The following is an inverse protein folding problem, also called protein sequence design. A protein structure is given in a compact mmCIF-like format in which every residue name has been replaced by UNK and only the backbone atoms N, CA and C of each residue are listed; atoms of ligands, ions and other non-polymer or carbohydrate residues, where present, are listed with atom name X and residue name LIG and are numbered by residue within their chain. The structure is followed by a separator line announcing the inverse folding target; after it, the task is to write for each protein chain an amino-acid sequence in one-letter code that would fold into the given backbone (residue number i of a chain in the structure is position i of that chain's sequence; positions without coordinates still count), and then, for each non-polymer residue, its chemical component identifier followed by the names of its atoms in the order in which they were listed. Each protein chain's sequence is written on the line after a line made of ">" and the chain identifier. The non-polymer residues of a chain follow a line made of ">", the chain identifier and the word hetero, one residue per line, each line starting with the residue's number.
data_IF_406728612706
#
_entry.id   IF_406728612706
#
_cell.length_a   1.000
_cell.length_b   1.000
_cell.length_c   1.000
_cell.angle_alpha   90.00
_cell.angle_beta   90.00
_cell.angle_gamma   90.00
#
_symmetry.space_group_name_H-M   'P 1'
#
loop_
_entity.id
_entity.type
_entity.pdbx_description
1 polymer ?
#
# COMPACT_ATOMS: atom_id res chain seq x y z
N UNK A 1 -14.35 -15.84 -5.84
CA UNK A 1 -16.46 -15.43 -5.53
C UNK A 1 -16.10 -14.36 -4.77
N UNK A 2 -15.07 -13.64 -3.72
CA UNK A 2 -15.43 -12.79 -3.49
C UNK A 2 -15.26 -11.43 -3.77
N UNK A 3 -14.80 -11.17 -5.31
CA UNK A 3 -15.12 -10.15 -6.17
C UNK A 3 -16.82 -10.16 -6.84
N UNK A 4 -17.01 -10.87 -7.37
CA UNK A 4 -18.96 -11.12 -7.54
C UNK A 4 -19.98 -10.92 -6.35
N UNK A 5 -19.05 -11.49 -4.91
CA UNK A 5 -20.50 -10.77 -4.05
C UNK A 5 -20.50 -9.29 -3.92
N UNK A 6 -19.02 -8.59 -3.89
CA UNK A 6 -18.99 -7.21 -3.28
C UNK A 6 -19.50 -6.61 -4.55
N UNK A 7 -19.63 -6.83 -5.79
CA UNK A 7 -20.57 -5.60 -6.81
C UNK A 7 -21.45 -5.97 -6.96
N UNK A 8 -22.36 -7.23 -6.60
CA UNK A 8 -23.68 -7.51 -6.16
C UNK A 8 -23.91 -7.21 -4.72
N UNK A 9 -23.19 -7.37 -4.19
CA UNK A 9 -24.13 -6.84 -2.67
C UNK A 9 -24.29 -4.79 -3.10
N UNK A 10 -23.38 -4.07 -3.50
CA UNK A 10 -23.25 -2.38 -3.57
C UNK A 10 -24.63 -2.57 -4.85
N UNK A 11 -24.49 -3.53 -5.55
CA UNK A 11 -25.71 -3.16 -6.55
C UNK A 11 -27.15 -3.54 -5.85
N UNK A 12 -27.59 -3.78 -4.89
CA UNK A 12 -28.76 -4.33 -4.03
C UNK A 12 -28.57 -3.10 -3.29
N UNK A 13 -27.51 -2.73 -2.45
CA UNK A 13 -27.36 -1.93 -1.54
C UNK A 13 -28.02 -0.44 -2.48
N UNK A 14 -27.39 -0.28 -3.46
CA UNK A 14 -27.78 1.33 -3.95
C UNK A 14 -29.10 1.02 -4.79
N UNK A 15 -29.88 0.28 -4.92
CA UNK A 15 -31.12 -0.13 -5.57
C UNK A 15 -32.06 0.61 -4.78
N UNK A 16 -32.01 -0.30 -3.23
CA UNK A 16 -32.93 -0.41 -2.46
C UNK A 16 -32.54 1.15 -1.28
N UNK A 17 -31.34 2.05 -1.50
CA UNK A 17 -31.15 2.95 -1.25
C UNK A 17 -31.45 4.46 -1.89
N UNK A 18 -31.82 3.86 -3.05
CA UNK A 18 -32.34 4.80 -4.91
C UNK A 18 -33.10 5.88 -3.88
N UNK A 19 -32.95 7.21 -4.54
CA UNK A 19 -33.56 8.91 -3.86
C UNK A 19 -33.79 8.86 -2.65
N UNK A 20 -32.82 8.02 -1.55
CA UNK A 20 -32.51 8.57 0.02
C UNK A 20 -31.66 9.68 0.02
N UNK A 21 -32.02 10.48 0.15
CA UNK A 21 -31.17 12.14 0.57
C UNK A 21 -30.12 12.12 1.26
N UNK A 22 -29.59 12.90 1.36
CA UNK A 22 -27.93 13.46 2.13
C UNK A 22 -27.87 14.79 1.70
N UNK A 23 -27.10 15.48 2.60
CA UNK A 23 -26.48 16.83 2.66
C UNK A 23 -25.68 17.03 1.75
N UNK A 24 -26.87 18.05 0.78
CA UNK A 24 -26.59 18.58 -1.03
C UNK A 24 -24.91 18.59 -0.67
N UNK A 25 -24.18 18.72 -1.47
CA UNK A 25 -22.61 18.65 -2.04
C UNK A 25 -22.95 18.95 -3.53
N UNK A 26 -21.45 19.80 -3.83
CA UNK A 26 -20.74 19.67 -5.19
C UNK A 26 -19.93 18.61 -5.24
N UNK A 27 -20.58 17.85 -6.51
CA UNK A 27 -19.12 16.36 -7.05
C UNK A 27 -19.16 16.68 -8.60
N UNK A 28 -18.36 17.15 -8.87
CA UNK A 28 -17.90 17.05 -10.65
C UNK A 28 -18.70 18.35 -10.92
N UNK A 29 -18.66 19.50 -10.36
CA UNK A 29 -19.82 20.40 -10.97
C UNK A 29 -20.57 20.34 -10.86
N UNK A 30 -21.51 19.58 -10.25
CA UNK A 30 -22.82 19.07 -9.99
C UNK A 30 -23.69 19.12 -8.26
N UNK A 31 -24.33 19.96 -7.88
CA UNK A 31 -24.86 19.77 -6.84
C UNK A 31 -26.05 18.19 -6.65
N UNK A 32 -25.58 17.34 -5.73
CA UNK A 32 -25.87 16.19 -5.63
C UNK A 32 -26.30 16.36 -4.25
N UNK A 33 -27.49 15.44 -4.03
CA UNK A 33 -28.58 15.65 -2.25
C UNK A 33 -29.37 14.46 -2.74
N UNK A 34 -28.99 13.45 -3.46
CA UNK A 34 -29.60 11.69 -3.18
C UNK A 34 -28.84 11.06 -3.65
N UNK A 35 -29.04 9.31 -3.64
CA UNK A 35 -28.43 8.38 -3.83
C UNK A 35 -28.91 8.25 -5.27
N UNK A 36 -28.01 7.30 -6.09
CA UNK A 36 -28.59 7.16 -7.65
C UNK A 36 -28.64 5.81 -7.88
N UNK A 37 -29.47 5.02 -7.84
CA UNK A 37 -29.54 3.57 -8.12
C UNK A 37 -28.95 3.15 -8.92
N UNK A 38 -27.68 1.89 -9.09
CA UNK A 38 -26.99 1.68 -10.20
C UNK A 38 -28.11 1.16 -11.46
N UNK A 39 -27.57 1.08 -12.64
CA UNK A 39 -28.08 0.46 -13.45
C UNK A 39 -27.07 -0.48 -13.91
N UNK A 40 -28.28 -1.57 -14.66
CA UNK A 40 -27.45 -3.25 -14.80
C UNK A 40 -26.45 -2.79 -15.99
N UNK A 41 -26.39 -1.61 -16.59
CA UNK A 41 -24.94 -1.26 -17.77
C UNK A 41 -23.74 -0.81 -16.85
N UNK A 42 -24.21 -0.28 -15.10
CA UNK A 42 -22.87 0.32 -14.87
C UNK A 42 -22.19 -0.67 -13.84
N UNK A 43 -22.87 -2.02 -13.53
CA UNK A 43 -22.50 -2.74 -13.18
C UNK A 43 -21.84 -3.65 -14.24
N UNK A 44 -22.21 -4.47 -15.77
CA UNK A 44 -21.56 -4.64 -16.48
C UNK A 44 -19.84 -3.95 -17.25
N UNK A 45 -20.33 -2.41 -16.94
CA UNK A 45 -18.91 -1.58 -17.25
C UNK A 45 -17.95 -1.32 -16.08
N UNK A 46 -18.77 -2.24 -14.50
CA UNK A 46 -17.63 -1.53 -13.69
C UNK A 46 -16.32 -1.97 -13.63
N UNK A 47 -15.80 -3.16 -14.29
CA UNK A 47 -14.35 -3.99 -14.26
C UNK A 47 -13.94 -2.92 -16.01
N UNK A 48 -14.50 -2.71 -16.52
CA UNK A 48 -13.73 -1.63 -17.86
C UNK A 48 -13.67 -0.63 -17.01
N UNK A 49 -14.66 0.33 -16.04
CA UNK A 49 -14.51 1.50 -15.27
C UNK A 49 -13.11 1.46 -14.47
N UNK A 50 -13.11 0.19 -13.59
CA UNK A 50 -11.69 0.20 -13.02
C UNK A 50 -10.61 -0.15 -13.62
N UNK A 51 -10.75 -0.83 -14.52
CA UNK A 51 -9.54 -0.68 -15.46
C UNK A 51 -8.89 0.65 -15.60
N UNK A 52 -10.23 1.17 -16.44
CA UNK A 52 -10.08 2.84 -16.69
C UNK A 52 -9.29 3.62 -15.80
N UNK A 53 -9.66 3.75 -14.07
CA UNK A 53 -9.29 4.07 -13.16
C UNK A 53 -8.01 3.77 -12.40
N UNK A 54 -7.35 2.84 -12.28
CA UNK A 54 -6.37 1.89 -12.57
C UNK A 54 -5.33 1.51 -13.42
N UNK A 55 -5.39 2.29 -14.60
CA UNK A 55 -4.66 2.30 -15.73
C UNK A 55 -3.16 2.35 -15.56
N UNK A 56 -2.96 3.53 -14.91
CA UNK A 56 -1.57 4.10 -14.50
C UNK A 56 -0.46 2.74 -13.35
N UNK A 57 -1.23 2.50 -12.31
CA UNK A 57 -0.79 1.49 -11.69
C UNK A 57 -1.18 -0.15 -12.30
N UNK A 58 -1.97 -0.36 -12.85
CA UNK A 58 -1.77 -1.20 -13.73
C UNK A 58 -0.83 -2.06 -14.59
N UNK A 59 -0.41 -0.84 -15.71
CA UNK A 59 0.75 -0.60 -16.63
C UNK A 59 2.39 -0.78 -15.86
N UNK A 60 2.02 0.02 -14.61
CA UNK A 60 3.47 -0.08 -13.25
C UNK A 60 4.04 -1.73 -13.22
N UNK A 61 2.61 -2.15 -12.50
CA UNK A 61 3.28 -3.32 -11.89
C UNK A 61 3.62 -4.38 -13.18
N UNK A 62 2.79 -4.30 -14.33
CA UNK A 62 2.94 -5.09 -15.49
C UNK A 62 4.47 -4.99 -16.07
N UNK A 63 4.76 -4.18 -15.86
CA UNK A 63 5.96 -3.34 -16.75
C UNK A 63 7.61 -3.73 -15.30
N UNK A 64 6.42 -3.88 -14.22
CA UNK A 64 8.00 -3.70 -12.93
C UNK A 64 7.89 -5.74 -12.85
N UNK A 65 6.56 -6.37 -13.15
CA UNK A 65 6.74 -8.27 -13.15
C UNK A 65 7.87 -8.27 -14.69
N UNK A 66 7.80 -7.61 -15.38
CA UNK A 66 8.92 -7.94 -16.56
C UNK A 66 10.38 -7.37 -16.49
N UNK A 67 10.37 -6.45 -15.46
CA UNK A 67 11.73 -6.00 -15.23
C UNK A 67 12.35 -6.81 -14.32
N UNK A 68 11.53 -7.41 -13.33
CA UNK A 68 12.04 -8.18 -12.24
C UNK A 68 12.62 -9.81 -12.99
N UNK A 69 11.29 -10.27 -13.74
CA UNK A 69 12.20 -11.18 -14.21
C UNK A 69 13.12 -11.10 -15.14
N UNK A 70 13.77 -10.34 -16.37
CA UNK A 70 14.95 -9.73 -16.52
C UNK A 70 15.60 -10.40 -15.64
N UNK A 71 15.66 -9.63 -14.69
CA UNK A 71 17.00 -9.65 -13.51
C UNK A 71 16.98 -10.87 -12.67
N UNK A 72 16.00 -11.58 -12.61
CA UNK A 72 16.46 -12.95 -12.41
C UNK A 72 16.72 -13.67 -13.28
N UNK A 73 16.29 -13.80 -14.21
CA UNK A 73 17.27 -14.84 -15.54
C UNK A 73 18.28 -14.65 -15.82
N UNK A 74 18.92 -13.71 -15.05
CA UNK A 74 20.30 -13.20 -15.55
C UNK A 74 21.23 -14.13 -14.49
N UNK A 75 20.51 -14.54 -13.64
CA UNK A 75 20.82 -15.59 -12.01
C UNK A 75 21.30 -14.43 -10.80
N UNK A 76 21.55 -12.89 -12.07
CA UNK A 76 22.25 -12.02 -10.36
C UNK A 76 21.36 -12.03 -9.10
N UNK A 77 20.19 -11.78 -8.63
CA UNK A 77 18.93 -12.02 -7.93
C UNK A 77 19.75 -13.00 -7.08
N UNK A 78 20.11 -14.30 -7.39
CA UNK A 78 20.00 -15.37 -7.16
C UNK A 78 21.65 -15.44 -6.02
N UNK A 79 22.41 -15.03 -7.14
CA UNK A 79 23.94 -15.13 -6.83
C UNK A 79 24.13 -14.00 -5.65
N UNK A 80 23.53 -12.85 -5.71
CA UNK A 80 23.38 -11.53 -4.47
C UNK A 80 22.62 -12.36 -3.25
N UNK A 81 21.73 -12.79 -3.56
CA UNK A 81 21.17 -13.32 -2.11
C UNK A 81 22.28 -14.09 -1.09
N UNK A 82 22.43 -14.85 -2.12
CA UNK A 82 23.68 -16.06 -1.76
C UNK A 82 24.79 -14.96 -0.90
N UNK A 83 25.40 -14.38 -1.70
CA UNK A 83 26.17 -13.25 -1.11
C UNK A 83 25.97 -13.09 0.47
N UNK A 84 24.80 -11.93 0.28
CA UNK A 84 24.25 -11.68 1.57
C UNK A 84 24.29 -12.20 2.06
N UNK A 85 23.08 -13.87 2.16
CA UNK A 85 23.16 -14.94 3.52
C UNK A 85 24.41 -15.31 3.84
N UNK A 86 25.26 -15.36 3.12
CA UNK A 86 26.68 -15.94 3.36
C UNK A 86 27.74 -14.97 4.59
N UNK A 87 27.32 -13.44 4.15
CA UNK A 87 27.39 -12.39 4.76
C UNK A 87 27.45 -12.36 6.29
N UNK A 88 25.67 -12.83 6.57
CA UNK A 88 24.98 -12.74 7.20
C UNK A 88 25.25 -13.63 8.67
N UNK A 89 25.71 -14.47 8.05
CA UNK A 89 25.66 -15.89 8.86
C UNK A 89 25.99 -15.50 10.07
N UNK A 90 25.05 -16.05 11.32
CA UNK A 90 24.47 -15.76 12.46
C UNK A 90 24.04 -14.85 12.77
N UNK A 91 23.85 -13.86 12.11
CA UNK A 91 23.08 -12.41 12.53
C UNK A 91 21.77 -12.44 11.27
N UNK A 92 21.02 -13.27 10.56
CA UNK A 92 20.34 -13.18 9.77
C UNK A 92 19.03 -11.95 10.47
N UNK A 93 18.90 -12.92 11.66
CA UNK A 93 17.27 -12.39 12.52
C UNK A 93 17.84 -10.29 12.55
N UNK A 94 18.62 -9.99 12.41
CA UNK A 94 18.80 -8.24 12.47
C UNK A 94 18.22 -7.56 11.43
N UNK A 95 17.75 -8.66 9.86
CA UNK A 95 17.83 -7.85 8.76
C UNK A 95 16.75 -7.67 8.89
N UNK A 96 15.23 -8.10 9.51
CA UNK A 96 14.14 -7.79 9.41
C UNK A 96 13.94 -6.45 10.24
N UNK A 97 14.30 -5.81 11.53
CA UNK A 97 13.72 -4.64 12.29
C UNK A 97 14.79 -3.65 11.18
N UNK A 98 15.82 -3.60 10.60
CA UNK A 98 16.32 -2.78 9.40
C UNK A 98 15.64 -2.62 8.67
N UNK A 99 15.26 -3.84 7.72
CA UNK A 99 14.39 -3.33 6.55
C UNK A 99 12.68 -2.97 7.22
N UNK A 100 12.26 -3.27 8.26
CA UNK A 100 10.79 -2.98 8.69
C UNK A 100 10.97 -1.38 8.61
N UNK A 101 12.15 -0.75 9.10
CA UNK A 101 12.00 0.73 9.41
C UNK A 101 12.19 1.13 8.49
N UNK A 102 13.22 0.64 7.15
CA UNK A 102 13.55 1.28 5.99
C UNK A 102 11.85 1.61 5.62
N UNK A 103 11.09 0.28 4.91
CA UNK A 103 10.07 0.51 4.63
C UNK A 103 9.15 1.03 4.98
N UNK A 104 9.15 1.23 6.46
CA UNK A 104 7.99 2.27 7.18
C UNK A 104 8.21 3.57 7.62
N UNK A 105 9.96 4.29 7.21
CA UNK A 105 10.02 5.60 6.54
C UNK A 105 9.31 5.97 5.27
N UNK A 106 9.53 4.90 3.86
CA UNK A 106 8.80 4.66 3.07
C UNK A 106 7.54 5.16 3.02
N UNK A 107 6.55 3.92 3.77
CA UNK A 107 5.05 4.40 4.41
C UNK A 107 4.75 5.37 4.68
N UNK A 108 5.34 6.14 5.66
CA UNK A 108 5.03 7.43 6.43
C UNK A 108 5.60 8.45 5.69
N UNK A 109 6.08 8.50 4.61
CA UNK A 109 6.72 9.90 4.04
C UNK A 109 6.18 9.99 2.80
N UNK A 110 5.95 8.93 1.59
CA UNK A 110 5.26 9.22 0.71
C UNK A 110 4.31 7.97 0.03
N UNK A 111 3.79 7.23 1.17
CA UNK A 111 2.60 6.04 1.14
C UNK A 111 2.92 4.80 0.30
N UNK A 112 4.74 4.56 0.33
CA UNK A 112 4.91 3.30 -0.21
C UNK A 112 3.83 2.04 -0.23
N UNK A 113 3.43 1.82 -1.28
CA UNK A 113 2.58 0.93 -1.04
C UNK A 113 3.09 -0.72 -2.76
N UNK A 114 2.15 -0.32 -3.69
CA UNK A 114 2.55 -0.92 -5.05
C UNK A 114 3.70 -1.21 -4.82
N UNK A 115 4.91 -0.10 -4.60
CA UNK A 115 6.02 -0.36 -5.08
C UNK A 115 7.00 -0.80 -4.39
N UNK A 116 6.23 -1.71 -2.64
CA UNK A 116 6.68 -3.06 -2.09
C UNK A 116 6.81 -4.11 -3.06
N UNK A 117 5.54 -4.27 -3.87
CA UNK A 117 5.47 -5.58 -4.52
C UNK A 117 7.15 -6.24 -5.11
N UNK A 118 8.17 -5.78 -5.60
CA UNK A 118 9.02 -6.73 -6.32
C UNK A 118 9.75 -6.70 -4.99
N UNK A 119 9.78 -6.41 -3.76
CA UNK A 119 10.46 -6.80 -2.19
C UNK A 119 9.97 -8.51 -1.79
N UNK A 120 8.88 -8.74 -2.10
CA UNK A 120 8.25 -9.86 -1.68
C UNK A 120 8.50 -10.98 -2.19
N UNK A 121 8.87 -11.17 -3.49
CA UNK A 121 10.04 -12.03 -4.13
C UNK A 121 11.66 -12.47 -3.81
N UNK A 122 11.92 -10.93 -3.51
CA UNK A 122 13.65 -10.90 -3.49
C UNK A 122 13.86 -11.19 -1.99
N UNK A 123 12.68 -10.70 -0.70
CA UNK A 123 12.65 -11.17 0.35
C UNK A 123 12.34 -12.62 0.43
N UNK A 124 11.05 -13.40 0.31
CA UNK A 124 11.02 -14.69 0.27
C UNK A 124 12.16 -15.27 -0.40
N UNK A 125 12.43 -15.33 -1.05
CA UNK A 125 14.06 -16.41 -1.50
C UNK A 125 15.07 -15.88 -0.68
N UNK A 126 15.33 -14.98 0.19
CA UNK A 126 16.17 -14.69 1.20
C UNK A 126 16.06 -14.97 2.28
N UNK A 127 14.54 -14.85 2.85
CA UNK A 127 14.13 -15.47 3.89
C UNK A 127 14.37 -17.14 4.50
N UNK A 128 13.91 -17.49 2.94
CA UNK A 128 13.85 -19.13 2.89
C UNK A 128 15.64 -19.48 2.83
N UNK A 129 16.68 -18.89 1.85
CA UNK A 129 17.82 -18.88 2.31
C UNK A 129 18.04 -18.90 3.68
N UNK A 130 17.95 -18.09 4.11
CA UNK A 130 18.88 -17.76 5.44
C UNK A 130 17.53 -18.57 6.42
N UNK A 131 16.93 -19.58 6.43
CA UNK A 131 16.29 -20.87 7.05
C UNK A 131 14.79 -20.06 8.19
N UNK A 132 14.22 -19.09 7.15
CA UNK A 132 12.94 -18.92 7.62
C UNK A 132 11.94 -19.23 6.48
N UNK A 133 10.52 -18.96 6.74
CA UNK A 133 9.62 -19.44 5.79
C UNK A 133 9.48 -18.06 5.03
N UNK A 134 8.54 -17.42 3.59
CA UNK A 134 7.96 -16.93 3.35
C UNK A 134 7.05 -15.80 3.92
N UNK A 135 6.38 -16.56 4.94
CA UNK A 135 5.36 -15.89 5.85
C UNK A 135 6.35 -14.40 6.87
N UNK A 136 7.86 -14.71 6.88
CA UNK A 136 8.45 -13.80 7.75
C UNK A 136 8.85 -12.54 6.43
N UNK A 137 9.07 -12.81 5.49
CA UNK A 137 9.05 -11.52 4.10
C UNK A 137 8.14 -11.11 4.05
N UNK A 138 6.78 -11.70 3.90
CA UNK A 138 5.52 -10.66 4.07
C UNK A 138 5.00 -9.85 5.33
N UNK A 139 5.55 -10.73 6.43
CA UNK A 139 5.53 -9.98 7.05
C UNK A 139 6.21 -8.57 7.49
N UNK A 140 7.41 -8.65 6.82
CA UNK A 140 8.72 -8.02 6.69
C UNK A 140 8.28 -6.80 6.03
N UNK A 141 7.96 -6.71 4.99
CA UNK A 141 7.45 -5.80 4.01
C UNK A 141 5.88 -5.15 4.08
N UNK A 142 5.12 -6.21 4.07
CA UNK A 142 3.75 -5.50 4.54
C UNK A 142 3.50 -4.92 6.01
N UNK A 143 3.90 -5.17 7.13
CA UNK A 143 4.25 -4.33 8.23
C UNK A 143 4.57 -3.58 8.29
N UNK A 144 5.85 -3.76 7.76
CA UNK A 144 7.16 -2.67 7.52
C UNK A 144 6.66 -1.71 7.27
N UNK A 145 5.72 -1.58 5.77
CA UNK A 145 5.93 -0.17 5.09
C UNK A 145 3.91 -0.05 5.06
N UNK A 146 3.13 -0.59 5.78
CA UNK A 146 1.91 -0.35 6.25
C UNK A 146 1.90 0.27 7.52
N UNK A 147 2.59 0.43 8.49
CA UNK A 147 3.40 0.19 9.84
C UNK A 147 3.77 1.91 9.67
N UNK A 148 4.30 2.14 9.04
CA UNK A 148 4.49 3.69 8.35
C UNK A 148 3.39 4.48 7.60
N UNK A 149 2.44 3.89 6.79
CA UNK A 149 1.34 4.43 6.22
C UNK A 149 0.27 4.78 7.75
N UNK A 150 0.21 3.96 8.07
CA UNK A 150 -0.60 4.27 9.98
C UNK A 150 -0.22 5.49 10.47
N UNK A 151 0.76 5.67 10.50
CA UNK A 151 1.64 7.20 11.26
C UNK A 151 2.14 7.91 9.86
N UNK A 152 0.94 8.08 8.76
CA UNK A 152 1.38 9.00 7.74
C UNK A 152 2.07 10.01 8.34
N UNK A 153 3.43 10.78 7.97
CA UNK A 153 3.48 12.04 8.89
C UNK A 153 4.11 13.35 7.04
N UNK A 154 4.38 12.95 6.01
CA UNK A 154 4.17 13.51 5.31
C UNK A 154 4.10 13.15 3.70
N UNK A 155 3.37 12.09 3.68
CA UNK A 155 2.43 11.33 2.65
C UNK A 155 1.15 12.01 2.00
N UNK A 156 1.56 12.18 0.54
CA UNK A 156 1.45 13.47 -0.31
C UNK A 156 -0.46 12.56 -0.81
N UNK A 157 0.01 11.03 -0.72
CA UNK A 157 -1.85 10.75 -0.91
C UNK A 157 -2.55 10.36 0.15
N UNK A 158 -2.26 10.55 1.23
CA UNK A 158 -3.39 10.70 2.58
C UNK A 158 -3.12 11.84 3.28
N UNK A 159 -1.99 12.34 4.20
CA UNK A 159 -2.14 13.78 4.78
C UNK A 159 -2.35 15.25 3.65
N UNK A 160 -1.55 14.57 2.75
CA UNK A 160 -1.54 15.79 1.92
C UNK A 160 -2.61 16.26 1.23
N UNK A 161 -3.51 15.19 0.89
CA UNK A 161 -4.51 15.19 0.04
C UNK A 161 -5.89 15.94 0.94
N UNK A 162 -5.52 15.33 2.40
CA UNK A 162 -6.25 15.76 3.10
C UNK A 162 -6.31 17.28 3.92
N UNK A 163 -5.02 17.56 4.09
CA UNK A 163 -5.01 18.72 4.24
C UNK A 163 -5.25 19.98 3.07
N UNK A 164 -5.12 19.15 2.16
CA UNK A 164 -5.47 20.22 0.75
C UNK A 164 -7.37 20.24 0.92
N UNK A 165 -8.08 19.33 0.92
CA UNK A 165 -9.10 19.28 1.17
C UNK A 165 -9.57 19.72 2.61
N UNK A 166 -9.03 20.18 3.34
CA UNK A 166 -9.45 21.23 4.09
C UNK A 166 -9.27 22.35 4.23
N UNK A 167 -7.92 23.33 3.51
CA UNK A 167 -7.82 24.12 2.97
C UNK A 167 -8.85 24.75 1.96
N UNK A 168 -9.27 23.90 0.95
CA UNK A 168 -10.51 23.96 0.26
C UNK A 168 -11.91 24.40 0.74
N UNK A 169 -12.06 24.08 1.87
CA UNK A 169 -12.99 24.46 2.59
C UNK A 169 -12.65 26.02 3.77
N UNK A 170 -11.55 26.07 3.70
CA UNK A 170 -11.42 27.67 4.17
C UNK A 170 -10.91 27.34 5.71
N UNK A 171 -10.02 25.89 6.19
CA UNK A 171 -9.82 25.56 6.89
C UNK A 171 -7.98 25.46 6.34
N UNK A 172 -7.37 25.95 7.65
CA UNK A 172 -5.79 25.91 7.06
C UNK A 172 -5.49 25.35 8.58
N UNK A 173 -4.56 23.85 8.29
CA UNK A 173 -4.62 23.49 8.95
C UNK A 173 -3.04 23.31 9.53
N UNK A 174 -2.72 22.91 10.66
CA UNK A 174 -1.90 23.11 11.64
C UNK A 174 -0.89 21.80 10.91
N UNK A 175 -0.19 21.94 10.23
CA UNK A 175 1.11 20.74 9.67
C UNK A 175 1.98 20.35 11.00
N UNK A 176 2.54 21.25 11.94
CA UNK A 176 3.05 20.45 13.03
C UNK A 176 2.34 19.48 13.95
N UNK A 177 0.94 19.55 14.11
CA UNK A 177 -0.06 19.04 14.52
C UNK A 177 0.11 17.46 14.31
N UNK A 178 -0.30 17.71 12.92
CA UNK A 178 0.22 16.34 11.82
C UNK A 178 0.83 15.76 12.31
N UNK A 179 2.70 16.71 11.51
CA UNK A 179 3.77 15.73 11.79
C UNK A 179 4.04 15.13 13.54
N UNK A 180 3.80 15.98 14.39
CA UNK A 180 3.88 15.05 15.98
C UNK A 180 3.11 13.70 15.98
N UNK A 181 1.61 13.56 15.56
CA UNK A 181 1.07 12.96 15.62
C UNK A 181 1.44 11.46 15.05
N UNK A 182 1.62 12.05 13.67
CA UNK A 182 2.06 11.41 12.47
C UNK A 182 3.45 10.28 12.99
N UNK A 183 4.29 11.05 13.60
CA UNK A 183 5.50 10.52 14.14
C UNK A 183 5.09 9.37 15.42
N UNK A 184 4.62 9.70 16.17
CA UNK A 184 3.69 8.64 17.53
C UNK A 184 3.33 7.67 16.62
N UNK A 185 2.41 8.09 16.05
CA UNK A 185 1.48 6.54 15.69
C UNK A 185 2.60 5.70 14.91
N UNK A 186 3.50 6.42 14.00
CA UNK A 186 4.60 5.18 13.26
C UNK A 186 5.41 4.83 13.78
N UNK A 187 5.97 5.72 15.09
CA UNK A 187 7.23 4.76 16.15
C UNK A 187 6.30 3.63 16.65
N UNK A 188 5.36 4.01 17.61
CA UNK A 188 4.41 2.94 18.14
C UNK A 188 3.71 1.65 16.93
N UNK A 189 3.41 2.02 15.94
CA UNK A 189 3.10 0.82 15.11
C UNK A 189 3.82 0.27 14.41
N UNK A 190 4.85 0.73 13.99
CA UNK A 190 6.12 0.51 14.02
C UNK A 190 6.93 -0.73 14.49
N UNK A 191 7.38 -0.26 16.00
CA UNK A 191 7.62 -0.66 16.99
C UNK A 191 7.29 -2.04 16.95
N UNK A 192 6.13 -1.79 17.29
CA UNK A 192 4.94 -3.52 18.00
C UNK A 192 4.80 -4.01 16.52
N UNK A 193 4.57 -3.62 15.34
CA UNK A 193 5.00 -4.69 13.97
C UNK A 193 6.43 -5.39 14.14
N UNK A 194 7.35 -4.61 14.39
CA UNK A 194 8.62 -5.29 14.10
C UNK A 194 8.68 -6.54 15.59
N UNK A 195 8.30 -5.88 16.40
CA UNK A 195 7.97 -7.12 17.84
C UNK A 195 6.70 -7.99 17.28
N UNK A 196 6.31 -8.15 16.68
CA UNK A 196 5.39 -9.48 16.04
C UNK A 196 5.90 -9.77 15.23
N UNK A 197 6.53 -9.61 14.35
CA UNK A 197 7.22 -10.60 12.95
C UNK A 197 8.82 -11.02 13.52
N UNK A 198 9.26 -10.20 14.42
CA UNK A 198 10.60 -10.92 14.98
C UNK A 198 10.32 -11.85 16.13
N UNK A 199 9.35 -12.34 16.85
CA UNK A 199 8.69 -13.33 17.42
C UNK A 199 8.70 -14.50 16.27
N UNK A 200 7.66 -13.97 15.49
CA UNK A 200 7.34 -14.99 14.92
C UNK A 200 8.59 -16.18 14.20
N UNK A 201 9.51 -14.81 13.51
CA UNK A 201 10.91 -15.26 12.66
C UNK A 201 11.28 -16.21 13.90
N UNK A 202 11.99 -15.59 15.22
CA UNK A 202 12.40 -16.20 16.00
C UNK A 202 12.01 -18.10 16.19
N UNK A 203 10.48 -18.10 16.64
CA UNK A 203 10.47 -18.91 16.82
C UNK A 203 10.27 -20.04 15.28
N UNK A 204 10.01 -19.68 14.49
CA UNK A 204 10.61 -20.46 13.05
C UNK A 204 11.79 -20.63 12.68
N UNK A 205 13.05 -19.91 12.96
CA UNK A 205 14.38 -19.85 12.79
C UNK A 205 14.67 -21.30 13.88
N UNK A 206 14.14 -21.55 15.23
CA UNK A 206 14.42 -22.21 16.25
C UNK A 206 13.77 -23.68 15.81
N UNK A 207 12.91 -23.63 15.28
CA UNK A 207 11.89 -25.11 14.91
C UNK A 207 11.07 -24.41 13.54
N UNK A 208 11.72 -24.81 12.67
CA UNK A 208 10.66 -24.92 11.48
C UNK A 208 9.78 -25.81 11.07
N UNK A 209 9.02 -26.74 12.24
CA UNK A 209 7.20 -26.75 12.64
C UNK A 209 6.75 -26.42 12.88
N UNK A 210 7.54 -25.09 13.77
CA UNK A 210 6.18 -23.92 13.87
C UNK A 210 5.71 -22.73 13.11
N UNK A 211 6.22 -23.05 12.07
CA UNK A 211 5.35 -22.58 11.06
C UNK A 211 3.89 -22.20 10.81
N UNK A 212 3.16 -21.14 10.57
CA UNK A 212 1.87 -20.96 10.22
C UNK A 212 1.57 -21.45 8.97
N UNK A 213 2.36 -21.48 7.80
CA UNK A 213 1.85 -21.90 7.02
C UNK A 213 1.41 -23.82 6.83
N UNK A 214 0.07 -23.41 5.95
CA UNK A 214 -0.27 -24.76 5.63
C UNK A 214 0.93 -25.84 4.57
N UNK A 215 0.52 -27.27 4.55
CA UNK A 215 1.65 -28.23 3.98
C UNK A 215 1.83 -27.64 2.45
N UNK A 216 0.56 -27.53 1.82
CA UNK A 216 0.20 -26.84 0.20
C UNK A 216 1.58 -25.82 0.18
N UNK A 217 1.29 -24.81 1.44
CA UNK A 217 2.18 -23.54 1.10
C UNK A 217 3.79 -24.25 1.37
N UNK A 218 3.39 -24.62 2.09
CA UNK A 218 4.73 -24.81 2.48
C UNK A 218 5.67 -25.90 1.54
N UNK A 219 5.02 -26.71 0.60
CA UNK A 219 5.34 -26.94 -0.57
C UNK A 219 5.60 -26.12 -1.93
N UNK A 220 4.68 -25.00 -2.00
CA UNK A 220 4.52 -24.17 -2.82
C UNK A 220 5.93 -23.03 -2.68
N UNK A 221 6.70 -22.90 -1.67
CA UNK A 221 7.16 -21.84 -0.90
C UNK A 221 8.66 -22.96 -1.38
N UNK A 222 8.92 -24.27 -0.96
CA UNK A 222 9.68 -24.75 -1.40
C UNK A 222 10.09 -25.20 -2.69
N UNK A 223 9.01 -25.45 -3.43
CA UNK A 223 8.95 -25.56 -5.01
C UNK A 223 9.60 -24.38 -5.36
N UNK A 224 9.39 -23.52 -5.57
CA UNK A 224 9.26 -21.15 -5.71
C UNK A 224 10.97 -21.15 -5.16
N UNK A 225 10.84 -21.27 -3.95
CA UNK A 225 12.39 -20.49 -3.31
C UNK A 225 13.38 -21.18 -2.87
N UNK A 226 12.98 -22.78 -2.69
CA UNK A 226 14.10 -23.58 -1.70
C UNK A 226 15.54 -24.10 -2.74
N UNK A 227 14.98 -24.20 -3.64
CA UNK A 227 16.56 -23.77 -5.44
C UNK A 227 17.50 -22.96 -5.25
N UNK A 228 16.77 -21.90 -5.20
CA UNK A 228 17.62 -20.62 -4.70
C UNK A 228 18.55 -20.60 -4.07
N UNK A 229 18.33 -21.75 -2.52
CA UNK A 229 19.06 -21.92 -1.75
C UNK A 229 19.93 -23.02 -1.80
N UNK A 230 20.33 -23.90 -2.93
CA UNK A 230 20.94 -24.98 -2.97
C UNK A 230 22.13 -24.81 -3.94
N UNK A 231 21.94 -24.32 -5.36
CA UNK A 231 23.13 -24.33 -5.74
C UNK A 231 23.82 -22.84 -5.53
N UNK A 232 24.48 -23.20 -5.62
CA UNK A 232 26.53 -22.30 -5.20
C UNK A 232 26.53 -21.61 -6.56
N UNK A 233 26.19 -20.09 -6.65
CA UNK A 233 26.26 -19.86 -8.27
C UNK A 233 27.66 -18.92 -7.82
N UNK A 234 28.44 -18.70 -8.30
CA UNK A 234 30.09 -17.38 -9.00
C UNK A 234 28.99 -16.43 -8.43
N UNK A 235 29.87 -15.59 -8.01
CA UNK A 235 29.45 -14.41 -7.65
C UNK A 235 29.89 -13.13 -8.33
N UNK A 236 29.65 -13.03 -9.32
CA UNK A 236 30.77 -12.43 -10.73
C UNK A 236 30.68 -11.01 -10.98
N UNK A 237 31.30 -9.83 -11.82
CA UNK A 237 31.13 -8.76 -11.32
C UNK A 237 30.20 -8.81 -12.72
N UNK A 238 29.75 -9.17 -13.37
CA UNK A 238 28.37 -9.12 -14.32
C UNK A 238 26.90 -9.07 -13.44
N UNK A 239 26.97 -10.20 -12.36
CA UNK A 239 26.03 -10.12 -11.32
C UNK A 239 26.13 -8.70 -10.68
N UNK A 240 27.23 -8.19 -10.40
CA UNK A 240 27.55 -6.68 -9.63
C UNK A 240 27.19 -5.63 -10.11
N UNK A 241 26.97 -5.62 -11.50
CA UNK A 241 26.71 -4.43 -12.50
C UNK A 241 24.91 -4.13 -12.32
N UNK A 242 24.19 -5.98 -12.79
CA UNK A 242 23.01 -6.08 -12.74
C UNK A 242 22.31 -5.84 -11.43
N UNK A 243 22.78 -5.86 -10.51
CA UNK A 243 22.29 -5.89 -8.99
C UNK A 243 22.51 -4.14 -9.02
N UNK A 244 23.92 -3.76 -9.04
CA UNK A 244 24.19 -2.38 -8.77
C UNK A 244 22.51 -1.35 -10.00
N UNK A 245 22.63 -1.98 -11.31
CA UNK A 245 21.77 -0.68 -12.05
C UNK A 245 20.15 -1.42 -11.21
N UNK A 246 20.24 -2.52 -10.53
CA UNK A 246 18.75 -2.86 -9.50
C UNK A 246 18.68 -1.78 -8.55
N UNK A 247 19.42 -1.72 -7.78
CA UNK A 247 19.72 -0.69 -7.06
C UNK A 247 19.64 0.64 -7.11
N UNK A 248 20.02 1.03 -8.18
CA UNK A 248 20.16 2.20 -8.65
C UNK A 248 18.78 2.73 -9.28
N UNK A 249 17.74 1.47 -9.82
CA UNK A 249 16.78 1.90 -9.84
C UNK A 249 15.99 2.18 -8.72
N UNK A 250 15.44 1.26 -7.55
CA UNK A 250 15.01 1.75 -6.76
C UNK A 250 15.41 2.81 -5.94
N UNK A 251 16.51 3.55 -5.58
CA UNK A 251 17.43 4.27 -5.05
C UNK A 251 16.33 5.60 -5.80
N UNK A 252 16.30 5.58 -7.57
CA UNK A 252 15.93 6.71 -8.21
C UNK A 252 14.45 6.60 -7.75
N UNK A 253 13.92 5.81 -8.33
CA UNK A 253 12.27 5.36 -7.38
C UNK A 253 11.76 5.86 -6.29
N UNK A 254 12.41 6.31 -5.07
CA UNK A 254 12.45 6.53 -3.65
C UNK A 254 12.34 8.00 -3.69
N UNK A 255 13.62 8.39 -4.64
CA UNK A 255 13.99 9.79 -5.07
C UNK A 255 12.92 10.90 -5.24
N UNK A 256 12.75 10.19 -6.69
CA UNK A 256 11.63 10.85 -7.25
C UNK A 256 10.48 10.95 -6.90
N UNK A 257 9.78 9.81 -6.30
CA UNK A 257 8.36 10.60 -5.60
C UNK A 257 8.62 10.89 -3.94
N UNK A 258 9.58 11.06 -3.45
CA UNK A 258 9.75 12.03 -2.22
C UNK A 258 9.02 13.81 -3.09
N UNK A 259 8.38 14.14 -2.41
CA UNK A 259 7.88 15.23 -2.36
C UNK A 259 8.56 17.08 -2.24
N UNK A 260 10.16 16.73 -2.74
CA UNK A 260 10.89 17.93 -2.85
C UNK A 260 10.48 19.46 -2.42
N UNK A 261 9.41 19.08 -3.34
CA UNK A 261 8.97 21.07 -3.28
C UNK A 261 8.33 21.16 -1.93
N UNK A 262 7.70 21.05 -1.19
CA UNK A 262 7.11 20.83 -0.34
C UNK A 262 7.48 21.01 1.33
N UNK A 263 9.29 20.53 1.01
CA UNK A 263 10.36 20.36 1.96
C UNK A 263 11.35 21.82 1.38
N UNK A 264 10.71 22.61 0.63
CA UNK A 264 11.75 23.54 -0.09
C UNK A 264 12.98 23.32 -0.43
N UNK A 265 13.33 21.96 -1.06
CA UNK A 265 14.42 21.63 -1.80
C UNK A 265 14.09 21.55 -3.01
N UNK A 266 14.76 22.37 -4.06
CA UNK A 266 14.36 22.71 -5.17
C UNK A 266 15.36 22.21 -6.38
N UNK A 267 16.70 21.42 -5.53
CA UNK A 267 17.41 21.25 -6.01
C UNK A 267 17.18 20.54 -7.75
N UNK A 268 16.14 19.39 -7.52
CA UNK A 268 16.02 18.68 -8.25
C UNK A 268 14.94 19.34 -9.77
N UNK A 269 14.36 20.41 -9.82
CA UNK A 269 14.09 21.02 -10.68
C UNK A 269 14.83 21.35 -11.65
N UNK A 270 13.94 21.02 -13.18
CA UNK A 270 14.20 21.24 -14.35
C UNK A 270 15.20 19.94 -14.93
N UNK A 271 16.34 19.93 -14.03
CA UNK A 271 17.34 19.24 -15.41
C UNK A 271 16.63 17.40 -14.60
N UNK A 272 16.64 17.02 -14.00
CA UNK A 272 15.17 15.46 -13.95
C UNK A 272 14.34 15.39 -14.85
N UNK A 273 13.72 16.34 -15.37
CA UNK A 273 12.48 15.92 -15.99
C UNK A 273 12.91 15.66 -17.30
N UNK A 274 14.22 15.44 -18.05
CA UNK A 274 14.80 15.19 -19.11
C UNK A 274 13.93 13.69 -19.51
N UNK A 275 13.74 12.45 -18.49
CA UNK A 275 13.42 11.30 -18.39
C UNK A 275 11.96 11.59 -19.49
N UNK A 276 11.37 11.86 -18.26
CA UNK A 276 10.22 11.62 -18.21
C UNK A 276 9.18 12.95 -18.51
N UNK A 277 9.64 14.06 -18.97
CA UNK A 277 9.11 15.11 -18.72
C UNK A 277 8.09 15.91 -17.22
N UNK A 278 8.89 15.16 -16.26
CA UNK A 278 8.25 15.43 -14.95
C UNK A 278 9.42 15.54 -13.74
N UNK A 279 9.69 16.14 -12.80
CA UNK A 279 11.33 16.48 -12.10
C UNK A 279 10.73 15.56 -11.00
N UNK A 280 12.01 15.04 -10.42
CA UNK A 280 11.97 13.79 -9.07
C UNK A 280 10.79 15.19 -8.15
N UNK A 281 10.05 14.25 -7.46
CA UNK A 281 9.41 14.95 -6.46
C UNK A 281 7.86 15.15 -7.32
N UNK A 282 7.76 14.59 -8.66
CA UNK A 282 6.42 14.99 -9.19
C UNK A 282 5.83 13.83 -10.10
N UNK A 283 7.11 12.42 -9.81
CA UNK A 283 7.04 11.21 -10.49
C UNK A 283 5.63 10.74 -9.75
N UNK A 284 4.78 9.72 -10.85
CA UNK A 284 3.58 8.85 -10.50
C UNK A 284 4.03 7.66 -11.20
N UNK A 285 2.82 6.59 -11.44
CA UNK A 285 2.93 5.19 -12.02
C UNK A 285 3.73 5.39 -13.40
N UNK A 286 3.01 6.25 -13.77
CA UNK A 286 3.75 6.30 -15.50
C UNK A 286 4.92 6.41 -15.71
N UNK A 287 5.76 7.56 -14.41
CA UNK A 287 7.10 7.72 -14.73
C UNK A 287 7.94 6.59 -14.46
N UNK A 288 7.26 5.96 -13.48
CA UNK A 288 7.79 5.00 -12.77
C UNK A 288 8.13 3.65 -13.72
N UNK A 289 7.08 2.89 -14.60
CA UNK A 289 6.53 2.21 -15.38
C UNK A 289 7.90 2.17 -16.50
N UNK A 290 7.90 3.79 -17.19
CA UNK A 290 9.05 3.91 -17.92
C UNK A 290 10.14 3.62 -17.65
N UNK A 291 10.26 4.04 -16.22
CA UNK A 291 12.05 4.15 -15.82
C UNK A 291 12.30 2.60 -15.47
N UNK A 292 11.46 1.54 -14.96
CA UNK A 292 11.18 0.68 -14.88
C UNK A 292 11.49 -0.10 -16.27
N UNK A 293 10.98 -0.10 -17.18
CA UNK A 293 11.48 -0.59 -18.71
C UNK A 293 13.03 -0.25 -18.85
N UNK A 294 12.99 0.84 -18.59
CA UNK A 294 14.49 1.86 -19.65
C UNK A 294 15.73 0.63 -18.89
N UNK A 295 15.88 0.64 -17.40
CA UNK A 295 15.96 -0.21 -16.73
C UNK A 295 16.07 -1.49 -16.69
N UNK A 296 15.32 -1.99 -16.83
CA UNK A 296 14.90 -3.79 -17.50
C UNK A 296 15.98 -3.64 -19.05
N UNK A 297 15.73 -3.40 -20.11
CA UNK A 297 16.70 -3.12 -20.97
C UNK A 297 18.15 -3.01 -20.48
N UNK A 298 18.37 -1.82 -20.09
CA UNK A 298 19.87 -1.87 -19.32
C UNK A 298 20.41 -3.01 -18.89
N UNK A 299 19.56 -3.57 -17.69
CA UNK A 299 19.60 -5.05 -17.19
C UNK A 299 19.91 -5.80 -18.28
N UNK A 300 19.27 -6.38 -19.16
CA UNK A 300 19.23 -7.73 -20.31
C UNK A 300 20.12 -7.31 -21.25
N UNK A 301 20.70 -6.18 -21.57
CA UNK A 301 22.06 -5.68 -22.01
C UNK A 301 23.22 -6.05 -21.72
N UNK A 302 23.04 -5.71 -20.15
CA UNK A 302 24.46 -6.04 -19.23
C UNK A 302 24.51 -7.85 -19.27
N UNK A 303 22.79 -8.07 -19.09
CA UNK A 303 22.98 -9.52 -19.11
C UNK A 303 23.32 -10.43 -20.80
N UNK A 304 23.34 -9.72 -21.69
CA UNK A 304 24.00 -10.47 -22.80
C UNK A 304 22.37 -11.28 -23.58
N UNK A 305 21.26 -10.42 -22.89
CA UNK A 305 20.19 -11.23 -23.35
C UNK A 305 20.05 -11.07 -25.11
N UNK A 306 19.79 -11.53 -25.88
CA UNK A 306 19.19 -10.97 -27.30
C UNK A 306 18.19 -10.44 -27.19
N UNK A 307 17.48 -9.50 -28.46
CA UNK A 307 16.47 -9.52 -28.36
C UNK A 307 15.30 -9.98 -28.62
N UNK A 308 15.15 -11.11 -28.69
CA UNK A 308 14.42 -12.09 -28.13
C UNK A 308 14.16 -12.68 -27.02
N UNK A 309 15.39 -13.21 -26.45
CA UNK A 309 15.22 -13.75 -24.99
C UNK A 309 14.79 -12.49 -23.98
N UNK A 310 15.16 -11.06 -24.16
CA UNK A 310 14.36 -9.73 -23.45
C UNK A 310 13.30 -9.48 -23.77
N UNK A 311 12.44 -9.88 -25.24
CA UNK A 311 11.08 -9.59 -24.71
C UNK A 311 10.19 -10.89 -24.21
N UNK A 312 10.53 -11.96 -24.04
CA UNK A 312 10.09 -13.33 -24.04
C UNK A 312 10.27 -13.39 -22.24
N UNK A 313 11.38 -12.64 -22.24
CA UNK A 313 11.37 -12.21 -20.35
C UNK A 313 10.60 -11.46 -19.90
N UNK A 314 10.54 -10.21 -20.45
CA UNK A 314 9.67 -9.40 -20.11
C UNK A 314 8.23 -9.35 -20.11
N UNK A 315 7.71 -10.30 -21.29
CA UNK A 315 6.25 -10.94 -21.20
C UNK A 315 5.73 -12.06 -20.20
N UNK A 316 6.98 -12.36 -20.15
CA UNK A 316 6.51 -13.95 -18.67
C UNK A 316 6.33 -13.32 -17.59
N UNK A 317 7.40 -12.31 -17.20
CA UNK A 317 7.10 -11.61 -16.21
C UNK A 317 6.24 -10.59 -15.94
N UNK A 318 5.56 -10.23 -17.11
CA UNK A 318 4.21 -9.54 -16.75
C UNK A 318 2.72 -10.24 -17.03
N UNK A 319 3.25 -11.45 -17.41
CA UNK A 319 2.24 -12.53 -17.52
C UNK A 319 1.87 -13.13 -15.57
N UNK A 320 3.14 -13.09 -15.18
CA UNK A 320 2.91 -13.09 -13.88
C UNK A 320 2.57 -12.63 -12.73
N UNK A 321 2.52 -11.22 -13.22
CA UNK A 321 1.36 -9.88 -12.65
C UNK A 321 -0.02 -9.95 -12.67
N UNK A 322 -0.29 -10.71 -13.97
CA UNK A 322 -1.48 -10.52 -14.83
C UNK A 322 -2.87 -10.30 -13.24
N UNK A 323 -2.46 -11.91 -12.68
CA UNK A 323 -3.52 -12.31 -11.59
C UNK A 323 -3.65 -10.78 -10.54
N UNK A 324 -2.69 -10.07 -10.23
CA UNK A 324 -2.96 -9.03 -9.47
C UNK A 324 -3.52 -7.97 -10.05
N UNK A 325 -3.34 -7.34 -11.10
CA UNK A 325 -3.90 -6.59 -11.97
C UNK A 325 -5.50 -6.73 -12.34
N UNK A 326 -5.83 -8.11 -12.57
CA UNK A 326 -7.00 -8.87 -12.48
C UNK A 326 -7.77 -8.31 -11.15
N UNK A 327 -7.27 -8.32 -10.07
CA UNK A 327 -7.53 -7.94 -8.89
C UNK A 327 -7.96 -6.70 -8.66
N UNK A 328 -7.08 -6.00 -8.63
CA UNK A 328 -7.19 -4.59 -8.68
C UNK A 328 -8.29 -4.10 -9.84
N UNK A 329 -8.35 -4.27 -10.77
CA UNK A 329 -9.12 -3.77 -11.61
C UNK A 329 -10.60 -3.99 -11.24
N UNK A 330 -11.06 -5.45 -10.61
CA UNK A 330 -12.15 -5.73 -10.26
C UNK A 330 -12.85 -5.06 -8.88
N UNK A 331 -11.78 -4.90 -7.89
CA UNK A 331 -11.38 -4.06 -6.18
C UNK A 331 -12.37 -2.75 -7.03
N UNK A 332 -11.09 -1.81 -8.15
CA UNK A 332 -11.46 -0.65 -8.62
C UNK A 332 -13.02 -0.12 -9.16
N UNK A 333 -13.41 -1.27 -9.53
CA UNK A 333 -14.88 -1.25 -10.57
C UNK A 333 -16.18 -1.01 -9.21
N UNK A 334 -15.97 -1.87 -8.70
CA UNK A 334 -16.66 -1.98 -6.99
C UNK A 334 -16.59 -0.30 -6.66
N UNK A 335 -15.19 0.25 -6.29
CA UNK A 335 -15.01 1.41 -5.79
C UNK A 335 -16.15 2.96 -6.45
N UNK A 336 -15.68 2.75 -7.85
CA UNK A 336 -16.26 3.32 -9.06
C UNK A 336 -17.40 3.48 -9.30
N UNK A 337 -18.67 2.31 -9.19
CA UNK A 337 -19.78 2.06 -8.84
C UNK A 337 -20.29 2.62 -7.63
N UNK A 338 -19.32 2.73 -6.25
CA UNK A 338 -19.90 3.35 -5.56
C UNK A 338 -20.04 4.71 -4.60
N UNK A 339 -18.66 5.63 -6.29
CA UNK A 339 -18.81 6.71 -6.10
C UNK A 339 -19.86 7.26 -7.22
N UNK A 340 -20.12 6.53 -8.53
CA UNK A 340 -20.96 6.86 -9.21
C UNK A 340 -22.15 6.91 -8.85
N UNK A 341 -23.04 6.24 -7.97
CA UNK A 341 -24.17 6.18 -6.81
C UNK A 341 -24.44 7.03 -6.10
N UNK A 342 -23.10 7.84 -5.32
CA UNK A 342 -22.75 8.57 -4.18
C UNK A 342 -23.73 7.74 -3.08
N UNK A 343 -23.23 6.41 -2.71
CA UNK A 343 -23.40 5.83 -1.89
C UNK A 343 -22.45 6.14 -0.67
N UNK A 344 -21.16 6.46 -1.25
CA UNK A 344 -20.10 6.77 -0.36
C UNK A 344 -20.05 8.47 0.78
N UNK A 345 -20.82 9.09 -0.36
CA UNK A 345 -21.78 10.64 -0.16
C UNK A 345 -22.70 9.99 1.21
N UNK A 346 -23.70 9.51 1.06
CA UNK A 346 -24.81 9.09 1.54
C UNK A 346 -24.40 8.22 3.61
N UNK A 347 -23.47 7.25 2.63
CA UNK A 347 -23.09 6.69 4.02
C UNK A 347 -21.99 7.89 5.21
N UNK A 348 -21.39 8.25 4.49
CA UNK A 348 -20.41 9.33 5.12
C UNK A 348 -21.61 10.87 5.96
N UNK A 349 -22.68 11.12 4.95
CA UNK A 349 -23.45 12.17 5.48
C UNK A 349 -24.29 11.04 6.67
N UNK A 350 -24.70 10.15 6.64
CA UNK A 350 -25.49 9.65 8.04
C UNK A 350 -24.51 9.40 9.10
N UNK A 351 -23.10 9.01 8.97
CA UNK A 351 -22.13 8.53 9.88
C UNK A 351 -21.72 10.22 10.20
N UNK A 352 -21.58 10.88 10.08
CA UNK A 352 -21.54 12.47 10.26
C UNK A 352 -22.41 12.77 11.24
N UNK A 353 -24.10 13.02 10.71
CA UNK A 353 -24.86 12.87 11.85
C UNK A 353 -25.07 12.29 13.07
N UNK A 354 -24.17 11.16 13.22
CA UNK A 354 -24.33 9.96 14.06
C UNK A 354 -23.70 10.42 14.97
N UNK A 355 -22.14 10.93 14.81
CA UNK A 355 -21.28 11.69 15.21
C UNK A 355 -21.74 13.23 15.72
N UNK A 356 -21.88 13.90 15.67
CA UNK A 356 -22.81 14.97 15.71
C UNK A 356 -23.53 15.26 17.54
N UNK A 357 -22.59 15.99 18.76
CA UNK A 357 -23.10 15.75 19.52
C UNK A 357 -22.56 14.86 20.62
N UNK A 358 -21.41 14.63 19.85
CA UNK A 358 -20.62 13.26 21.03
C UNK A 358 -19.36 13.79 21.87
N UNK A 359 -19.47 13.60 22.82
CA UNK A 359 -17.88 13.98 23.29
C UNK A 359 -16.65 13.40 23.17
N UNK A 360 -15.68 14.24 22.87
CA UNK A 360 -14.41 13.99 22.23
C UNK A 360 -13.78 12.81 22.05
N UNK A 361 -14.25 11.82 23.70
CA UNK A 361 -13.79 10.35 22.83
C UNK A 361 -14.23 9.58 22.44
N UNK A 362 -15.69 10.13 22.38
CA UNK A 362 -16.89 8.97 21.92
C UNK A 362 -16.53 9.46 19.90
N UNK A 363 -16.31 10.64 19.90
CA UNK A 363 -16.06 11.44 18.14
C UNK A 363 -15.14 10.52 18.08
N UNK A 364 -13.76 10.64 18.82
CA UNK A 364 -12.50 9.82 17.84
C UNK A 364 -12.99 8.25 17.77
N UNK A 365 -13.85 7.51 18.87
CA UNK A 365 -14.00 5.99 18.79
C UNK A 365 -14.72 5.93 17.47
N UNK A 366 -15.66 6.65 17.02
CA UNK A 366 -16.82 6.72 16.18
C UNK A 366 -16.35 6.94 14.71
N UNK A 367 -15.45 8.10 14.69
CA UNK A 367 -14.73 8.51 13.47
C UNK A 367 -13.61 7.79 12.99
N UNK A 368 -12.95 6.57 14.30
CA UNK A 368 -11.92 5.80 13.60
C UNK A 368 -12.82 4.47 13.04
N UNK A 369 -13.72 4.48 13.62
CA UNK A 369 -14.32 2.98 13.44
C UNK A 369 -15.13 3.22 12.15
N UNK A 370 -15.70 4.51 11.84
CA UNK A 370 -16.01 5.10 10.50
C UNK A 370 -14.92 4.72 9.42
N UNK A 371 -13.97 5.13 9.40
CA UNK A 371 -12.66 5.26 8.58
C UNK A 371 -12.13 3.51 8.33
N UNK A 372 -12.12 2.75 9.43
CA UNK A 372 -11.86 1.28 8.83
C UNK A 372 -13.01 0.67 7.99
N UNK A 373 -14.54 0.95 8.40
CA UNK A 373 -15.71 0.53 7.31
C UNK A 373 -15.29 1.26 5.75
N UNK A 374 -15.30 2.44 5.73
CA UNK A 374 -15.20 3.29 4.66
C UNK A 374 -13.81 3.04 3.79
N UNK A 375 -12.71 3.07 4.57
CA UNK A 375 -11.37 2.08 3.60
C UNK A 375 -11.50 0.47 3.05
N UNK A 376 -12.18 0.01 3.91
CA UNK A 376 -12.71 -1.56 3.70
C UNK A 376 -13.57 -1.36 2.40
N UNK A 377 -14.40 -0.02 2.06
CA UNK A 377 -15.33 -0.37 0.94
C UNK A 377 -15.02 0.51 -0.32
N UNK A 378 -13.69 2.00 0.23
CA UNK A 378 -13.05 2.37 -0.62
C UNK A 378 -11.84 2.56 -0.69
N UNK A 379 -10.88 1.46 -1.28
CA UNK A 379 -9.42 1.04 -1.70
C UNK A 379 -8.55 2.68 -1.85
N UNK A 380 -8.84 3.44 -2.35
CA UNK A 380 -8.43 4.67 -2.28
C UNK A 380 -8.59 5.47 -1.41
N UNK A 381 -7.35 5.51 -0.94
CA UNK A 381 -7.09 6.96 0.29
C UNK A 381 -7.44 7.89 -0.12
N UNK A 382 -6.32 8.73 -1.23
CA UNK A 382 -6.26 9.91 -1.60
C UNK A 382 -8.01 10.33 -2.14
N UNK A 383 -8.75 9.87 -2.65
CA UNK A 383 -10.43 9.67 -3.31
C UNK A 383 -11.40 9.66 -1.82
N UNK A 384 -10.98 9.01 -0.89
CA UNK A 384 -11.66 8.43 0.17
C UNK A 384 -11.35 10.18 1.23
N UNK A 385 -10.11 10.71 1.45
CA UNK A 385 -10.23 11.73 1.58
C UNK A 385 -10.74 12.94 1.03
N UNK A 386 -10.65 13.30 -0.28
CA UNK A 386 -11.41 14.01 -1.22
C UNK A 386 -12.68 14.29 -0.56
N UNK A 387 -13.64 12.79 -0.44
CA UNK A 387 -15.11 13.22 -0.01
C UNK A 387 -15.53 12.95 1.15
N UNK A 388 -14.17 12.71 2.58
CA UNK A 388 -14.35 12.56 3.29
C UNK A 388 -14.33 13.74 4.06
N UNK A 389 -12.94 14.40 4.23
CA UNK A 389 -11.98 15.28 5.14
C UNK A 389 -13.20 17.02 4.76
N UNK A 390 -13.27 17.27 3.82
CA UNK A 390 -14.37 18.38 3.80
C UNK A 390 -15.36 18.36 5.40
N UNK A 391 -15.97 17.03 4.84
CA UNK A 391 -17.34 17.17 5.72
C UNK A 391 -16.98 16.88 7.01
N UNK A 392 -15.76 15.23 7.06
CA UNK A 392 -15.41 15.38 8.79
C UNK A 392 -14.74 16.04 9.37
N UNK A 393 -13.96 16.98 8.94
CA UNK A 393 -13.10 18.04 9.16
C UNK A 393 -13.98 18.99 9.74
N UNK A 394 -14.91 19.79 9.09
CA UNK A 394 -15.51 20.72 8.87
C UNK A 394 -16.39 20.41 10.40
N UNK A 395 -16.92 19.27 10.52
CA UNK A 395 -17.70 19.14 11.58
C UNK A 395 -17.11 18.55 13.22
N UNK A 396 -15.78 18.28 13.09
CA UNK A 396 -14.55 18.26 14.37
C UNK A 396 -14.62 19.80 14.00
N UNK A 397 -14.23 20.89 13.38
CA UNK A 397 -14.22 21.92 14.03
C UNK A 397 -15.21 22.86 14.42
N UNK A 398 -16.70 22.38 14.01
CA UNK A 398 -17.78 23.44 14.18
C UNK A 398 -18.15 22.72 15.68
N UNK A 399 -17.59 21.32 16.31
CA UNK A 399 -17.94 21.09 17.96
C UNK A 399 -16.53 21.43 17.91
N UNK A 400 -15.79 22.52 17.89
CA UNK A 400 -14.76 22.88 18.74
C UNK A 400 -13.56 21.30 18.66
N UNK A 401 -13.52 20.40 17.83
CA UNK A 401 -12.38 19.48 17.60
C UNK A 401 -11.22 19.64 17.14
N UNK A 402 -10.46 19.24 17.07
CA UNK A 402 -9.13 19.42 16.40
C UNK A 402 -9.30 19.09 14.86
N UNK A 403 -9.39 19.84 13.62
CA UNK A 403 -9.66 18.57 12.23
C UNK A 403 -8.26 18.12 11.65
N UNK A 404 -7.09 18.62 12.76
CA UNK A 404 -6.03 18.36 11.94
C UNK A 404 -6.19 16.14 12.61
N UNK A 405 -6.07 16.26 14.17
CA UNK A 405 -6.19 14.90 14.50
C UNK A 405 -7.29 14.23 13.78
N UNK A 406 -8.60 14.97 13.09
CA UNK A 406 -9.25 14.39 12.42
C UNK A 406 -8.42 13.52 10.74
N UNK A 407 -7.64 14.27 10.22
CA UNK A 407 -6.71 13.99 9.17
C UNK A 407 -5.76 12.67 9.72
N UNK A 408 -5.71 12.90 10.89
CA UNK A 408 -4.53 11.61 11.50
C UNK A 408 -5.88 10.25 12.00
N UNK A 409 -6.47 10.44 12.09
CA UNK A 409 -7.97 9.42 12.34
C UNK A 409 -8.05 8.71 11.21
N UNK A 410 -8.57 9.20 10.06
CA UNK A 410 -8.08 9.32 8.79
C UNK A 410 -7.11 8.06 8.48
N UNK A 411 -5.97 8.99 8.04
CA UNK A 411 -4.83 8.44 7.97
C UNK A 411 -4.52 7.03 8.66
N UNK A 412 -4.80 7.30 10.11
CA UNK A 412 -4.49 6.02 10.62
C UNK A 412 -5.56 4.73 10.09
N UNK A 413 -6.70 4.97 10.33
CA UNK A 413 -7.75 3.83 10.07
C UNK A 413 -7.54 3.52 8.45
N UNK A 414 -7.63 4.13 7.46
CA UNK A 414 -7.18 3.62 6.24
C UNK A 414 -6.29 2.29 6.18
N UNK A 415 -4.50 2.88 6.56
CA UNK A 415 -3.65 2.79 7.02
C UNK A 415 -3.56 1.35 7.74
N UNK A 416 -4.38 1.38 8.79
CA UNK A 416 -4.64 0.02 9.65
C UNK A 416 -5.33 -1.28 8.63
N UNK A 417 -6.35 -0.49 7.87
CA UNK A 417 -7.18 -1.63 7.44
C UNK A 417 -6.49 -2.12 6.16
N UNK A 418 -5.69 -1.15 5.54
CA UNK A 418 -4.85 -1.33 3.86
C UNK A 418 -3.84 -2.49 4.27
N UNK A 419 -3.84 -2.80 5.52
CA UNK A 419 -2.74 -4.32 5.89
C UNK A 419 -3.73 -5.32 5.77
N UNK A 420 -4.94 -5.72 5.17
CA UNK A 420 -5.91 -6.86 5.12
C UNK A 420 -7.17 -6.77 4.42
N UNK A 421 -7.03 -5.67 3.89
CA UNK A 421 -8.17 -5.32 2.88
C UNK A 421 -7.77 -6.18 1.60
N UNK A 422 -8.92 -6.91 0.97
CA UNK A 422 -8.56 -7.58 -0.82
C UNK A 422 -8.41 -6.86 -1.28
N UNK A 423 -9.27 -5.92 -1.27
CA UNK A 423 -9.09 -5.25 -2.67
C UNK A 423 -7.19 -4.44 -2.54
N UNK A 424 -6.74 -4.39 -1.60
CA UNK A 424 -5.39 -4.13 -2.16
C UNK A 424 -4.34 -5.06 -2.65
N UNK A 425 -3.97 -4.36 -3.64
CA UNK A 425 -2.62 -4.85 -4.71
C UNK A 425 -2.05 -5.25 -4.24
N UNK A 426 -1.57 -4.48 -2.89
CA UNK A 426 -0.18 -5.00 -2.20
C UNK A 426 -0.45 -5.69 -1.57
N UNK A 427 -1.31 -6.41 -0.62
CA UNK A 427 -1.70 -7.34 0.05
C UNK A 427 -2.08 -8.82 -0.52
N UNK A 428 -2.82 -8.27 -1.42
CA UNK A 428 -2.64 -9.55 -2.67
C UNK A 428 -1.65 -10.03 -3.26
N UNK A 429 -1.48 -9.37 -4.07
CA UNK A 429 -0.11 -9.80 -5.10
C UNK A 429 1.28 -9.77 -4.01
N UNK A 430 1.52 -9.31 -3.07
CA UNK A 430 2.82 -9.79 -2.33
C UNK A 430 2.01 -11.31 -1.82
N UNK A 431 1.20 -11.40 -0.89
CA UNK A 431 1.05 -12.58 -0.36
C UNK A 431 0.86 -13.99 -1.70
N UNK A 432 0.80 -13.30 -2.95
CA UNK A 432 1.10 -14.51 -4.43
C UNK A 432 2.14 -14.92 -4.62
N UNK A 433 3.08 -13.75 -4.43
CA UNK A 433 4.36 -13.68 -5.19
C UNK A 433 5.06 -14.69 -3.90
N UNK A 434 4.66 -14.03 -2.35
CA UNK A 434 5.91 -14.83 -1.37
C UNK A 434 4.30 -16.57 -1.18
N UNK A 435 3.83 -16.97 -1.82
CA UNK A 435 2.83 -18.47 -2.09
C UNK A 435 2.54 -18.48 -0.47
N UNK A 436 1.45 -17.44 0.23
CA UNK A 436 0.81 -17.18 1.49
C UNK A 436 -0.22 -17.17 0.79
N UNK A 437 -1.48 -17.63 1.60
CA UNK A 437 -2.80 -17.88 1.32
C UNK A 437 -3.32 -16.64 2.21
N UNK A 438 -4.42 -15.42 1.88
CA UNK A 438 -5.18 -14.76 2.07
C UNK A 438 -5.56 -14.99 3.97
N UNK A 439 -6.15 -16.38 3.93
CA UNK A 439 -7.09 -16.53 4.85
C UNK A 439 -5.79 -17.09 6.33
N UNK A 440 -4.26 -17.28 5.54
CA UNK A 440 -3.23 -17.89 6.41
C UNK A 440 -2.94 -16.38 7.32
N UNK A 441 -2.77 -15.18 6.11
CA UNK A 441 -2.45 -13.93 7.20
C UNK A 441 -3.75 -13.05 7.31
N UNK A 442 -4.82 -13.09 7.23
CA UNK A 442 -6.02 -12.56 8.45
C UNK A 442 -5.81 -13.41 9.28
N UNK A 443 -5.74 -14.51 9.17
CA UNK A 443 -5.76 -15.63 10.57
C UNK A 443 -4.56 -15.29 11.68
N UNK A 444 -3.26 -14.60 11.24
CA UNK A 444 -2.40 -14.19 11.99
C UNK A 444 -2.69 -12.77 11.97
N UNK A 445 -3.58 -11.91 11.33
CA UNK A 445 -3.32 -10.58 11.55
C UNK A 445 -4.59 -10.10 12.36
N UNK A 446 -5.32 -10.98 12.74
CA UNK A 446 -6.68 -11.06 13.11
C UNK A 446 -6.60 -10.14 14.83
N UNK A 447 -5.36 -10.76 15.64
CA UNK A 447 -4.92 -10.40 17.22
C UNK A 447 -4.13 -8.95 16.63
N UNK A 448 -3.07 -8.80 15.87
CA UNK A 448 -2.27 -7.76 15.42
C UNK A 448 -2.90 -5.94 14.93
N UNK A 449 -4.09 -6.42 13.96
CA UNK A 449 -4.94 -5.51 13.94
C UNK A 449 -5.66 -4.98 15.26
N UNK A 450 -6.38 -5.69 16.08
CA UNK A 450 -6.82 -5.22 17.71
C UNK A 450 -6.04 -4.57 18.47
N UNK A 451 -4.88 -5.13 18.43
CA UNK A 451 -3.70 -4.27 19.33
C UNK A 451 -3.46 -3.04 18.86
N UNK A 452 -3.04 -2.67 17.27
CA UNK A 452 -2.13 -2.16 16.52
C UNK A 452 -3.80 -0.69 16.45
N UNK A 453 -4.87 -1.54 16.19
CA UNK A 453 -6.43 -0.76 16.33
C UNK A 453 -6.16 0.23 17.60
N UNK A 454 -6.09 -0.36 18.60
CA UNK A 454 -6.10 -0.08 20.31
C UNK A 454 -4.98 0.84 20.46
N UNK A 455 -3.83 0.90 20.10
CA UNK A 455 -2.84 1.81 20.23
C UNK A 455 -3.13 3.33 19.28
N UNK A 456 -2.91 2.73 18.52
CA UNK A 456 -3.97 4.14 17.41
C UNK A 456 -4.87 5.07 18.26
N UNK A 457 -5.91 3.98 18.88
CA UNK A 457 -6.91 4.59 19.18
C UNK A 457 -7.05 5.65 20.18
N UNK A 458 -5.70 5.17 21.38
CA UNK A 458 -5.12 5.76 22.35
C UNK A 458 -4.77 7.11 22.03
N UNK A 459 -3.77 6.62 21.37
CA UNK A 459 -2.64 8.15 20.73
C UNK A 459 -3.81 8.83 20.35
N UNK A 460 -4.59 8.42 19.36
CA UNK A 460 -5.76 9.80 18.85
C UNK A 460 -6.47 10.55 19.75
N UNK A 461 -6.96 9.68 20.47
CA UNK A 461 -7.91 10.27 21.73
C UNK A 461 -6.94 11.04 22.83
N UNK A 462 -5.85 11.03 23.04
CA UNK A 462 -4.90 11.83 23.76
C UNK A 462 -4.45 13.01 22.92
N UNK A 463 -4.22 13.00 21.70
CA UNK A 463 -4.07 13.88 20.85
C UNK A 463 -5.31 14.61 20.65
N UNK A 464 -6.91 14.40 20.47
CA UNK A 464 -7.72 15.12 20.30
C UNK A 464 -7.95 15.78 21.20
N UNK A 465 -7.45 15.25 22.79
CA UNK A 465 -8.11 15.88 23.95
C UNK A 465 -6.72 17.08 24.16
N UNK A 466 -5.82 16.54 23.52
CA UNK A 466 -4.35 17.94 23.97
C UNK A 466 -4.45 19.24 22.45
N UNK A 467 -4.84 18.64 21.52
CA UNK A 467 -5.10 19.84 20.65
C UNK A 467 -6.26 20.27 20.49
N UNK A 468 -7.45 20.10 20.99
CA UNK A 468 -8.78 20.23 21.03
C UNK A 468 -8.79 22.18 21.92
#
# INVERSE_FOLDING_TARGET
>A
DWSSDVCSSDLIVTVLLNGQPFTPREIDGKMVDHVVGAKLSDIIMAPFNGFKDAIEINIFILVLGGFLNIVTQTGALEAGIQSVVKKLKGNELKIIPILMILFSIGGSTYGMAEETIPFYGLLSATMVAAGFDTFVAVGTVLLGAGSGVIGSTVNPFSTGVAMDALRGIGIQPNTGIILIVGAILWAASTSYSIFIVMRYAKKVKADKGSTILSLQEQEDMEKTYGQAASKEMPFTNRHKKILMVFAFCFVVMIVSLIPWNDFGVTIFKGWTSVLTGNSFGDWYFGDLAMWFFLLGIIAALIGRFTEKETIEAFIDGAKDMLSVVLIIVVARGASVLMSKTYLDSFILDKAAGLLQGLSPVLFVIGAFVLYLGLSFLIPSTSGLAYVSIPVMGALAKNIGLSPEVMVMIFASGCGLINLITPTSGVVMGGLEISKVQYATWTKFMAKPMIVLGLINLIILIGAMLLFS
#
